data_IF_647095786119
#
_entry.id   IF_647095786119
#
_cell.length_a   1.000
_cell.length_b   1.000
_cell.length_c   1.000
_cell.angle_alpha   90.00
_cell.angle_beta   90.00
_cell.angle_gamma   90.00
#
_symmetry.space_group_name_H-M   'P 1'
#
loop_
_entity.id
_entity.type
_entity.pdbx_description
1 polymer ?
#
# COMPACT_ATOMS: atom_id res chain seq x y z
N UNK A 1 -6.02 37.50 24.71
CA UNK A 1 -5.28 36.34 24.29
C UNK A 1 -6.40 35.20 24.08
N UNK A 2 -6.86 35.17 22.90
CA UNK A 2 -8.14 34.09 22.42
C UNK A 2 -7.26 32.87 22.04
N UNK A 3 -7.20 31.66 22.98
CA UNK A 3 -6.32 30.38 22.82
C UNK A 3 -7.56 29.87 21.68
N UNK A 4 -6.51 29.56 20.56
CA UNK A 4 -7.57 28.67 19.61
C UNK A 4 -7.13 27.74 19.95
N UNK A 5 -8.60 26.90 20.12
CA UNK A 5 -8.53 25.49 20.22
C UNK A 5 -8.97 24.73 18.76
N UNK A 6 -7.64 23.91 18.10
CA UNK A 6 -7.51 23.81 17.13
C UNK A 6 -9.24 22.86 16.72
N UNK A 7 -10.01 23.30 16.34
CA UNK A 7 -10.53 22.00 15.97
C UNK A 7 -10.52 20.42 14.96
N UNK A 8 -10.28 19.58 16.28
CA UNK A 8 -9.86 18.39 15.42
C UNK A 8 -10.79 17.61 14.51
N UNK A 9 -11.12 17.41 13.21
CA UNK A 9 -12.05 17.05 12.61
C UNK A 9 -11.38 15.23 11.73
N UNK A 10 -11.84 14.28 12.49
CA UNK A 10 -11.97 13.05 12.01
C UNK A 10 -12.88 13.15 10.26
N UNK A 11 -11.61 12.40 9.99
CA UNK A 11 -12.19 12.06 8.14
C UNK A 11 -12.07 10.46 8.25
N UNK A 12 -12.87 10.43 7.15
CA UNK A 12 -12.54 8.83 6.61
C UNK A 12 -10.74 8.83 5.36
N UNK A 13 -10.24 7.39 5.30
CA UNK A 13 -9.35 7.56 4.13
C UNK A 13 -9.81 7.81 2.94
N UNK A 14 -9.29 8.28 1.86
CA UNK A 14 -9.83 8.17 0.11
C UNK A 14 -9.36 7.06 0.30
N UNK A 15 -10.16 6.44 -1.10
CA UNK A 15 -9.88 5.28 -1.82
C UNK A 15 -8.06 5.35 -2.12
N UNK A 16 -7.88 6.32 -2.49
CA UNK A 16 -5.54 6.20 -3.23
C UNK A 16 -5.14 6.19 -1.87
N UNK A 17 -6.05 6.65 -0.61
CA UNK A 17 -5.24 5.65 0.77
C UNK A 17 -5.10 4.66 0.87
N UNK A 18 -6.47 4.06 0.95
CA UNK A 18 -6.92 2.61 1.08
C UNK A 18 -5.76 2.09 0.55
N UNK A 19 -5.77 2.28 -0.90
CA UNK A 19 -4.88 1.15 -2.42
C UNK A 19 -3.54 1.48 -1.84
N UNK A 20 -2.41 2.71 -1.29
CA UNK A 20 -1.44 2.59 -0.80
C UNK A 20 -1.16 2.05 0.36
N UNK A 21 -2.22 1.82 1.35
CA UNK A 21 -2.33 1.01 2.42
C UNK A 21 -2.27 -0.28 1.82
N UNK A 22 -2.50 -0.83 0.99
CA UNK A 22 -2.46 -2.26 0.16
C UNK A 22 -1.58 -2.50 -0.71
N UNK A 23 -0.53 -1.57 -0.63
CA UNK A 23 1.10 -1.73 -1.13
C UNK A 23 0.86 -1.59 -2.51
N UNK A 24 -0.30 -1.04 -3.20
CA UNK A 24 -0.52 -1.01 -4.59
C UNK A 24 0.43 0.09 -4.98
N UNK A 25 0.67 0.74 -6.47
CA UNK A 25 0.85 2.05 -6.72
C UNK A 25 0.21 2.85 -7.18
N UNK A 26 0.60 3.80 -7.56
CA UNK A 26 -0.28 5.28 -7.86
C UNK A 26 -1.15 4.93 -9.25
N UNK A 27 -0.28 4.50 -10.09
CA UNK A 27 -0.33 4.40 -11.13
C UNK A 27 -1.56 2.86 -11.53
N UNK A 28 -1.40 1.58 -10.22
CA UNK A 28 -2.42 0.87 -10.57
C UNK A 28 -3.66 1.41 -10.12
N UNK A 29 -4.06 2.35 -9.09
CA UNK A 29 -4.73 3.26 -8.64
C UNK A 29 -5.53 4.51 -9.61
N UNK A 30 -4.76 4.92 -10.64
CA UNK A 30 -5.07 5.58 -11.58
C UNK A 30 -6.18 5.10 -12.57
N UNK A 31 -5.29 4.12 -13.13
CA UNK A 31 -5.53 3.00 -14.18
C UNK A 31 -6.99 2.72 -13.10
N UNK A 32 -7.47 2.41 -12.32
CA UNK A 32 -8.31 1.75 -11.61
C UNK A 32 -9.57 2.58 -11.78
N UNK A 33 -8.97 3.78 -11.11
CA UNK A 33 -9.93 5.18 -11.00
C UNK A 33 -11.14 5.37 -11.95
N UNK A 34 -10.16 5.58 -13.69
CA UNK A 34 -10.87 6.13 -14.50
C UNK A 34 -12.19 4.64 -14.93
N UNK A 35 -12.34 3.66 -14.61
CA UNK A 35 -13.36 3.02 -14.72
C UNK A 35 -14.15 2.20 -13.35
N UNK A 36 -14.06 2.79 -12.45
CA UNK A 36 -14.73 2.19 -10.93
C UNK A 36 -14.93 3.89 -10.33
N UNK A 37 -16.11 3.43 -9.80
CA UNK A 37 -16.57 4.35 -8.71
C UNK A 37 -15.47 4.28 -7.40
N UNK A 38 -15.91 5.04 -6.03
CA UNK A 38 -15.06 5.28 -5.31
C UNK A 38 -15.58 4.02 -4.88
N UNK A 39 -16.59 4.05 -4.26
CA UNK A 39 -17.18 2.59 -3.28
C UNK A 39 -16.93 1.20 -3.83
N UNK A 40 -16.69 1.59 -5.42
CA UNK A 40 -15.78 0.07 -5.93
C UNK A 40 -14.09 -0.12 -5.67
N UNK A 41 -14.15 1.27 -6.04
CA UNK A 41 -12.27 1.35 -5.14
C UNK A 41 -11.96 1.09 -4.24
N UNK A 42 -12.87 1.48 -3.03
CA UNK A 42 -12.93 1.08 -1.48
C UNK A 42 -12.82 -0.49 -1.44
N UNK A 43 -14.12 -1.24 -1.78
CA UNK A 43 -14.13 -2.85 -1.95
C UNK A 43 -13.26 -3.31 -2.67
N UNK A 44 -12.02 -3.13 -3.88
CA UNK A 44 -11.37 -3.61 -4.28
C UNK A 44 -9.82 -3.46 -3.24
N UNK A 45 -9.61 -2.28 -2.30
CA UNK A 45 -8.96 -2.29 -1.22
C UNK A 45 -8.72 -2.93 -0.31
N UNK A 46 -9.90 -2.96 -0.35
CA UNK A 46 -10.52 -3.92 1.61
C UNK A 46 -10.58 -5.18 0.94
N UNK A 47 -11.28 -5.54 0.01
CA UNK A 47 -10.98 -7.28 -0.32
C UNK A 47 -9.61 -7.94 -0.82
N UNK A 48 -8.28 -7.11 -1.07
CA UNK A 48 -7.65 -7.09 -1.95
C UNK A 48 -6.53 -7.84 -0.28
N UNK A 49 -5.50 -8.65 -0.67
CA UNK A 49 -4.70 -8.93 0.03
C UNK A 49 -3.17 -8.06 -0.25
N UNK A 50 -2.37 -7.67 0.77
CA UNK A 50 -1.75 -7.17 1.16
C UNK A 50 -0.01 -7.26 -0.07
N UNK A 51 -0.06 -6.59 -0.90
CA UNK A 51 1.31 -7.17 -2.07
C UNK A 51 2.05 -7.90 -1.48
N UNK A 52 2.87 -7.01 -0.15
CA UNK A 52 3.78 -7.51 0.20
C UNK A 52 3.95 -8.58 1.02
N UNK A 53 2.64 -8.93 1.34
CA UNK A 53 2.15 -10.33 1.90
C UNK A 53 1.83 -11.09 1.51
N UNK A 54 1.65 -11.27 0.27
CA UNK A 54 1.79 -11.93 -0.58
C UNK A 54 2.89 -12.94 -1.30
N UNK A 55 3.88 -11.23 -2.04
CA UNK A 55 5.05 -11.41 -2.36
C UNK A 55 6.10 -12.42 -1.23
N UNK A 56 6.05 -12.22 0.04
CA UNK A 56 6.14 -13.13 1.05
C UNK A 56 6.02 -14.11 1.50
N UNK A 57 4.80 -14.54 1.11
CA UNK A 57 4.51 -16.37 1.00
C UNK A 57 4.86 -16.59 -0.58
N UNK A 58 4.49 -16.36 -1.50
CA UNK A 58 5.45 -16.44 -2.55
C UNK A 58 6.31 -16.86 -2.54
N UNK A 59 7.34 -16.07 -1.80
CA UNK A 59 8.90 -16.05 -2.10
C UNK A 59 9.62 -17.28 -0.91
N UNK A 60 8.91 -17.73 -0.05
CA UNK A 60 8.83 -18.76 1.03
C UNK A 60 8.43 -19.98 0.03
N UNK A 61 7.05 -20.45 -0.48
CA UNK A 61 6.56 -21.82 -1.47
C UNK A 61 7.14 -21.86 -2.46
N UNK A 62 8.13 -20.77 -2.95
CA UNK A 62 9.25 -21.17 -4.49
C UNK A 62 10.46 -21.10 -3.91
N UNK A 63 11.25 -22.90 -3.54
CA UNK A 63 12.02 -23.27 -3.65
C UNK A 63 13.54 -22.65 -4.91
N UNK A 64 14.15 -22.41 -4.20
CA UNK A 64 15.40 -22.10 -4.60
C UNK A 64 15.14 -20.55 -5.54
N UNK A 65 14.13 -19.57 -5.37
CA UNK A 65 13.71 -18.44 -5.79
C UNK A 65 14.26 -17.47 -4.39
N UNK A 66 14.38 -17.59 -3.34
CA UNK A 66 14.98 -16.91 -2.42
C UNK A 66 15.43 -15.48 -2.23
N UNK A 67 16.25 -15.48 -3.55
CA UNK A 67 16.94 -14.15 -3.44
C UNK A 67 16.36 -13.27 -4.68
N UNK A 68 15.07 -13.95 -5.42
CA UNK A 68 14.60 -13.25 -6.40
C UNK A 68 13.53 -12.33 -5.64
N UNK A 69 13.21 -12.25 -4.39
CA UNK A 69 12.24 -11.65 -3.42
C UNK A 69 12.84 -10.35 -3.05
N UNK A 70 14.34 -10.78 -2.53
CA UNK A 70 15.36 -9.66 -2.13
C UNK A 70 15.56 -8.60 -3.00
N UNK A 71 15.65 -9.17 -4.33
CA UNK A 71 16.33 -8.27 -5.56
C UNK A 71 14.67 -7.62 -5.99
N UNK A 72 13.55 -7.98 -5.43
CA UNK A 72 12.41 -7.19 -6.22
C UNK A 72 11.81 -5.37 -5.28
N UNK A 73 12.46 -6.61 -3.77
CA UNK A 73 12.06 -5.63 -2.76
C UNK A 73 13.01 -4.27 -2.81
N UNK A 74 14.18 -4.36 -3.06
CA UNK A 74 15.56 -4.19 -2.72
C UNK A 74 15.44 -2.69 -4.10
N UNK A 75 14.54 -3.15 -5.05
CA UNK A 75 14.63 -2.36 -6.54
C UNK A 75 13.31 -1.32 -6.61
N UNK A 76 11.92 -2.09 -5.70
CA UNK A 76 11.49 -0.45 -5.57
C UNK A 76 10.84 -0.35 -4.05
N UNK A 77 11.24 -0.84 -3.50
CA UNK A 77 11.18 -0.28 -1.86
C UNK A 77 12.52 -0.25 -1.15
N UNK A 78 13.11 0.92 -1.24
CA UNK A 78 14.79 0.97 -0.69
C UNK A 78 13.86 1.52 0.90
N UNK A 79 13.37 1.09 1.52
CA UNK A 79 12.91 1.21 2.64
C UNK A 79 14.06 0.95 3.97
N UNK A 80 13.88 -0.53 3.66
CA UNK A 80 14.79 -1.69 4.24
C UNK A 80 16.06 -0.86 4.71
N UNK A 81 16.82 0.21 4.41
CA UNK A 81 17.91 1.06 4.72
C UNK A 81 17.75 1.84 5.57
N UNK A 82 16.94 2.30 5.78
CA UNK A 82 16.28 3.62 6.54
C UNK A 82 15.93 3.09 7.96
N UNK A 83 15.91 1.70 8.39
CA UNK A 83 15.55 1.50 9.87
C UNK A 83 16.10 0.21 10.55
N UNK A 84 17.21 0.31 9.95
CA UNK A 84 18.48 -0.55 10.73
C UNK A 84 19.78 0.65 11.37
N UNK A 85 18.72 1.75 12.22
CA UNK A 85 19.56 1.92 13.51
C UNK A 85 19.49 1.22 14.65
#
# INVERSE_FOLDING_TARGET
MQSGETEYRIRKLTPRECWRLMDFTDEDFDKAQVVNSNTQLYKQAGNSIVVNGLVAILGQLFEGKEDVYKKIVDKEFPYKEKYND
#
